data_IF_374964570605
#
_entry.id   IF_374964570605
#
_cell.length_a   1.000
_cell.length_b   1.000
_cell.length_c   1.000
_cell.angle_alpha   90.00
_cell.angle_beta   90.00
_cell.angle_gamma   90.00
#
_symmetry.space_group_name_H-M   'P 1'
#
loop_
_entity.id
_entity.type
_entity.pdbx_description
1 polymer ?
#
# COMPACT_ATOMS: atom_id res chain seq x y z
N UNK A 1 17.94 16.63 -3.03
CA UNK A 1 18.77 16.77 -4.30
C UNK A 1 18.13 18.11 -4.94
N UNK A 2 19.24 18.65 -6.07
CA UNK A 2 18.85 19.85 -6.50
C UNK A 2 17.43 19.56 -7.42
N UNK A 3 16.50 20.58 -7.19
CA UNK A 3 15.47 20.62 -7.88
C UNK A 3 15.90 20.77 -9.42
N UNK A 4 15.13 20.39 -10.52
CA UNK A 4 15.41 20.87 -12.37
C UNK A 4 15.07 22.13 -12.22
N UNK A 5 16.20 22.98 -13.04
CA UNK A 5 15.79 24.02 -14.07
C UNK A 5 14.37 24.94 -13.58
N UNK A 6 13.74 25.91 -13.10
CA UNK A 6 12.62 26.40 -13.16
C UNK A 6 11.43 25.49 -12.02
N UNK A 7 11.94 24.54 -11.35
CA UNK A 7 11.49 23.90 -9.97
C UNK A 7 11.98 24.29 -8.77
N UNK A 8 11.25 24.64 -7.65
CA UNK A 8 11.32 24.82 -6.37
C UNK A 8 10.94 23.50 -5.73
N UNK A 9 11.92 23.27 -4.50
CA UNK A 9 11.56 22.46 -3.87
C UNK A 9 10.18 22.58 -2.82
N UNK A 10 9.47 21.41 -2.53
CA UNK A 10 8.69 22.01 -2.10
C UNK A 10 7.99 20.84 -0.84
N UNK A 11 9.03 20.64 -0.09
CA UNK A 11 8.89 20.09 0.93
C UNK A 11 8.00 19.54 2.26
N UNK A 12 7.04 20.79 2.21
CA UNK A 12 5.34 20.23 2.77
C UNK A 12 4.48 20.77 1.70
N UNK A 13 5.09 20.07 0.82
CA UNK A 13 3.90 19.51 -0.60
C UNK A 13 2.10 18.60 0.36
N UNK A 14 1.01 18.96 0.21
CA UNK A 14 0.09 17.83 0.44
C UNK A 14 0.33 16.33 -0.62
N UNK A 15 -0.57 15.47 -0.22
CA UNK A 15 -0.59 14.42 -1.49
C UNK A 15 -0.42 14.66 -2.61
N UNK A 16 0.45 14.27 -3.71
CA UNK A 16 0.22 14.34 -4.81
C UNK A 16 -0.60 13.51 -5.43
N UNK A 17 -0.64 14.05 -6.55
CA UNK A 17 -1.37 12.63 -8.12
C UNK A 17 -1.06 11.61 -7.91
N UNK A 18 0.20 11.09 -7.34
CA UNK A 18 0.60 9.51 -7.90
C UNK A 18 0.19 8.64 -6.87
N UNK A 19 0.46 9.68 -5.18
CA UNK A 19 0.07 9.32 -3.88
C UNK A 19 -1.84 8.79 -4.01
N UNK A 20 -1.93 9.92 -4.68
CA UNK A 20 -3.74 10.06 -4.31
C UNK A 20 -4.53 9.11 -5.54
N UNK A 21 -3.94 8.96 -6.59
CA UNK A 21 -3.83 7.41 -7.49
C UNK A 21 -3.68 6.20 -6.98
N UNK A 22 -2.88 6.29 -6.67
CA UNK A 22 -2.73 4.56 -5.95
C UNK A 22 -3.25 4.51 -4.78
N UNK A 23 -4.12 5.26 -3.98
CA UNK A 23 -4.90 5.09 -2.63
C UNK A 23 -6.45 4.25 -3.23
N UNK A 24 -6.66 5.46 -4.52
CA UNK A 24 -7.99 5.24 -5.22
C UNK A 24 -7.83 3.88 -5.81
N UNK A 25 -6.55 3.41 -6.63
CA UNK A 25 -6.46 2.35 -7.35
C UNK A 25 -6.40 1.15 -6.29
N UNK A 26 -5.60 1.30 -4.94
CA UNK A 26 -5.52 -0.25 -4.09
C UNK A 26 -7.33 -0.22 -3.56
N UNK A 27 -8.19 1.06 -3.27
CA UNK A 27 -9.19 0.79 -2.72
C UNK A 27 -10.42 0.48 -3.94
N UNK A 28 -10.51 0.86 -4.99
CA UNK A 28 -10.96 -0.32 -5.90
C UNK A 28 -11.01 -1.56 -5.98
N UNK A 29 -9.63 -1.83 -6.31
CA UNK A 29 -9.23 -3.38 -6.57
C UNK A 29 -9.26 -4.06 -5.30
N UNK A 30 -9.19 -3.54 -4.09
CA UNK A 30 -9.43 -3.78 -2.85
C UNK A 30 -11.07 -4.32 -2.24
N UNK A 31 -11.78 -3.10 -2.97
CA UNK A 31 -13.48 -4.11 -2.91
C UNK A 31 -13.57 -4.79 -3.73
N UNK A 32 -13.35 -5.00 -5.19
CA UNK A 32 -13.36 -6.28 -6.26
C UNK A 32 -12.92 -7.42 -5.12
N UNK A 33 -11.29 -7.40 -4.78
CA UNK A 33 -11.18 -8.87 -4.09
C UNK A 33 -12.06 -8.86 -2.63
N UNK A 34 -12.76 -8.17 -1.93
CA UNK A 34 -13.55 -8.64 -0.79
C UNK A 34 -14.51 -9.27 -0.88
N UNK A 35 -15.34 -8.64 -2.59
CA UNK A 35 -16.18 -9.29 -3.55
C UNK A 35 -16.05 -10.65 -3.56
N UNK A 36 -15.02 -10.58 -4.35
CA UNK A 36 -14.67 -12.04 -4.74
C UNK A 36 -14.43 -13.09 -3.76
N UNK A 37 -13.62 -12.78 -2.63
CA UNK A 37 -13.75 -13.38 -1.78
C UNK A 37 -14.67 -14.05 -0.50
N UNK A 38 -15.95 -13.12 -0.71
CA UNK A 38 -16.94 -13.14 -0.30
C UNK A 38 -18.13 -14.03 -1.12
N UNK A 39 -17.93 -14.37 -2.00
CA UNK A 39 -18.21 -15.09 -3.19
C UNK A 39 -18.30 -16.73 -3.25
N UNK A 40 -15.90 -16.66 -2.65
CA UNK A 40 -15.77 -17.55 -2.28
C UNK A 40 -16.06 -18.45 -0.94
N UNK A 41 -16.04 -17.85 -0.11
CA UNK A 41 -16.51 -17.72 1.22
C UNK A 41 -18.00 -18.93 1.15
N UNK A 42 -18.72 -17.89 -0.16
CA UNK A 42 -20.34 -18.49 -0.07
C UNK A 42 -20.28 -19.70 -0.61
N UNK A 43 -19.56 -20.31 -1.58
CA UNK A 43 -19.28 -21.27 -2.42
C UNK A 43 -19.08 -22.64 -1.17
N UNK A 44 -17.94 -21.96 -0.37
CA UNK A 44 -17.10 -22.58 0.65
C UNK A 44 -18.38 -23.49 1.45
N UNK A 45 -19.07 -22.18 1.97
CA UNK A 45 -20.07 -23.17 3.27
C UNK A 45 -21.59 -23.32 2.53
N UNK A 46 -22.10 -22.91 1.83
CA UNK A 46 -23.03 -23.13 1.19
C UNK A 46 -23.41 -24.25 0.37
N UNK A 47 -22.35 -24.30 -0.94
CA UNK A 47 -22.57 -24.76 -2.25
C UNK A 47 -21.97 -26.26 -1.57
N UNK A 48 -20.74 -26.51 -1.35
CA UNK A 48 -19.40 -27.27 -1.14
C UNK A 48 -19.24 -27.68 0.15
N UNK A 49 -19.55 -27.16 1.40
CA UNK A 49 -19.33 -27.58 2.36
C UNK A 49 -18.03 -28.10 2.51
N UNK A 50 -17.32 -28.12 2.35
CA UNK A 50 -15.87 -28.41 2.59
C UNK A 50 -14.92 -26.96 2.36
N UNK A 51 -14.08 -27.06 3.61
CA UNK A 51 -12.80 -25.57 3.71
C UNK A 51 -11.58 -26.34 3.05
N UNK A 52 -11.11 -25.62 1.44
CA UNK A 52 -10.41 -26.03 0.90
C UNK A 52 -8.86 -24.98 1.34
N UNK A 53 -8.05 -26.01 1.34
CA UNK A 53 -6.74 -24.99 1.58
C UNK A 53 -6.47 -23.97 0.66
N UNK A 54 -6.97 -23.89 -0.37
CA UNK A 54 -6.99 -22.74 -1.62
C UNK A 54 -7.67 -21.46 -0.42
N UNK A 55 -8.92 -21.91 0.22
CA UNK A 55 -9.82 -20.30 0.86
C UNK A 55 -8.83 -20.06 1.95
N UNK A 56 -7.96 -20.46 2.55
CA UNK A 56 -7.26 -20.28 3.81
C UNK A 56 -6.28 -19.58 2.85
N UNK A 57 -5.31 -19.67 2.06
CA UNK A 57 -4.12 -18.84 1.48
C UNK A 57 -4.70 -17.96 0.60
N UNK A 58 -5.83 -17.54 0.00
CA UNK A 58 -6.49 -16.07 -0.61
C UNK A 58 -6.97 -15.65 0.96
N UNK A 59 -7.25 -16.15 1.75
CA UNK A 59 -7.84 -14.88 2.48
C UNK A 59 -6.68 -14.47 3.49
N UNK A 60 -5.24 -15.23 3.88
CA UNK A 60 -3.84 -14.65 4.28
C UNK A 60 -3.48 -13.83 3.13
N UNK A 61 -3.50 -14.06 1.98
CA UNK A 61 -3.05 -13.21 0.82
C UNK A 61 -3.93 -11.84 1.27
N UNK A 62 -5.07 -11.78 1.20
CA UNK A 62 -6.02 -10.49 1.19
C UNK A 62 -5.51 -9.53 2.06
N UNK A 63 -5.30 -10.69 3.80
CA UNK A 63 -4.93 -10.07 4.87
C UNK A 63 -3.54 -9.51 4.33
N UNK A 64 -2.39 -10.13 3.76
CA UNK A 64 -1.41 -9.41 3.54
C UNK A 64 -1.08 -8.25 3.02
N UNK A 65 -2.25 -8.18 1.99
CA UNK A 65 -2.08 -6.98 1.22
C UNK A 65 -2.75 -5.95 1.67
N UNK A 66 -3.24 -6.10 2.48
CA UNK A 66 -3.96 -4.75 3.63
C UNK A 66 -2.84 -3.98 4.51
N UNK A 67 -1.85 -5.07 5.09
CA UNK A 67 -1.07 -4.78 5.74
C UNK A 67 0.23 -3.61 4.85
N UNK A 68 0.46 -4.86 3.76
CA UNK A 68 1.41 -3.86 2.75
C UNK A 68 0.89 -2.33 2.56
N UNK A 69 -0.58 -2.03 2.24
CA UNK A 69 -1.36 -1.34 1.96
C UNK A 69 -0.89 -0.32 2.94
N UNK A 70 -1.37 -0.22 4.19
CA UNK A 70 -1.28 0.73 5.22
C UNK A 70 0.22 1.08 5.72
N UNK A 71 0.98 -0.10 5.57
CA UNK A 71 2.46 0.75 5.33
C UNK A 71 3.10 1.24 4.23
N UNK A 72 2.37 0.93 3.29
CA UNK A 72 2.38 2.46 2.17
C UNK A 72 2.20 3.28 2.42
N UNK A 73 1.49 3.68 2.53
CA UNK A 73 0.34 4.89 3.23
C UNK A 73 1.32 5.42 4.73
N UNK A 74 1.52 4.64 5.71
CA UNK A 74 2.30 5.37 6.17
C UNK A 74 4.23 5.40 5.54
N UNK A 75 4.76 5.24 5.08
CA UNK A 75 5.40 5.73 3.78
C UNK A 75 5.72 6.98 2.89
N UNK A 76 4.10 6.99 2.42
CA UNK A 76 3.52 8.02 2.09
C UNK A 76 4.03 9.78 2.87
N UNK A 77 3.77 9.81 3.89
CA UNK A 77 3.77 11.15 4.68
C UNK A 77 5.97 10.92 4.90
N UNK A 78 6.73 9.82 5.15
CA UNK A 78 8.25 9.99 4.71
C UNK A 78 8.89 10.36 3.24
N UNK A 79 7.53 10.66 2.14
CA UNK A 79 8.35 10.60 0.74
C UNK A 79 8.06 9.65 -0.15
N UNK A 80 7.49 8.51 0.16
CA UNK A 80 6.97 7.69 -0.57
C UNK A 80 5.95 8.22 -1.80
N UNK A 81 6.40 7.79 -3.15
CA UNK A 81 5.91 8.45 -4.68
C UNK A 81 6.11 10.22 -4.74
N UNK A 82 6.83 10.82 -3.75
CA UNK A 82 7.40 12.01 -4.35
C UNK A 82 8.90 12.49 -4.60
N UNK A 83 8.87 13.20 -5.34
CA UNK A 83 9.91 13.33 -6.54
C UNK A 83 11.53 13.74 -5.48
N UNK A 84 12.35 13.00 -5.68
CA UNK A 84 13.94 12.94 -4.23
C UNK A 84 14.06 14.54 -3.90
N UNK A 85 14.15 15.39 -5.00
CA UNK A 85 14.06 16.65 -4.41
C UNK A 85 12.68 17.76 -3.82
N UNK A 86 11.80 16.89 -2.99
CA UNK A 86 10.76 17.45 -2.82
C UNK A 86 10.59 16.89 -1.28
N UNK A 87 11.76 15.86 -0.71
CA UNK A 87 11.80 15.56 0.58
C UNK A 87 13.08 15.92 0.87
N UNK A 88 12.86 15.77 2.36
CA UNK A 88 14.36 16.07 3.06
C UNK A 88 15.17 15.00 3.19
N UNK A 89 15.98 15.25 3.87
CA UNK A 89 17.40 14.23 4.33
C UNK A 89 16.61 13.41 5.48
N UNK A 90 16.05 14.14 6.59
CA UNK A 90 15.29 13.72 7.80
C UNK A 90 13.84 12.22 7.45
N UNK A 91 13.00 13.04 6.41
CA UNK A 91 12.18 12.08 6.36
C UNK A 91 12.80 10.83 5.48
N UNK A 92 14.15 10.79 5.01
CA UNK A 92 14.52 9.52 4.41
C UNK A 92 14.94 8.71 5.14
N UNK A 93 15.56 9.04 5.85
CA UNK A 93 16.53 8.35 7.36
C UNK A 93 15.07 7.67 8.00
N UNK A 94 13.75 8.54 7.83
CA UNK A 94 12.77 8.22 8.78
C UNK A 94 12.05 7.25 7.51
N UNK A 95 12.05 7.09 6.55
CA UNK A 95 11.79 5.99 5.61
C UNK A 95 12.80 5.05 5.76
N UNK A 96 13.34 5.09 5.77
CA UNK A 96 14.79 4.00 6.05
C UNK A 96 14.23 2.87 7.23
N UNK A 97 14.55 4.09 7.83
CA UNK A 97 13.88 3.25 9.54
C UNK A 97 12.80 2.59 9.93
N UNK A 98 11.18 3.32 9.07
CA UNK A 98 10.31 2.76 9.09
C UNK A 98 10.06 1.15 8.32
N UNK A 99 11.56 1.28 7.11
CA UNK A 99 11.02 0.07 6.40
C UNK A 99 11.88 -1.33 6.65
N UNK A 100 13.08 -0.56 7.56
CA UNK A 100 14.16 -1.92 8.70
C UNK A 100 13.05 -3.05 8.85
N UNK A 101 11.96 -2.70 9.79
CA UNK A 101 11.49 -4.13 10.42
C UNK A 101 10.66 -4.80 9.41
N UNK A 102 10.68 -4.22 8.23
CA UNK A 102 10.16 -5.05 6.58
C UNK A 102 11.12 -5.60 6.07
N UNK A 103 12.44 -5.49 6.43
CA UNK A 103 13.35 -6.16 5.35
C UNK A 103 14.07 -7.01 6.41
N UNK A 104 14.04 -7.37 7.57
CA UNK A 104 14.20 -8.20 8.90
C UNK A 104 13.34 -9.70 8.34
N UNK A 105 12.39 -9.75 8.11
CA UNK A 105 11.04 -10.51 7.26
C UNK A 105 11.90 -11.75 6.52
#
# INVERSE_FOLDING_TARGET
MAPPDGKTSNFHAPYNSLQIATVIAFGVTYFFATVGLGLRYFQALKLVKKFEIDLVIITISYGVSMVYFVTMVHLMDYGWGKHLWDVTLADLVEFNKARQPLLNI
#
